data_IF_707340802252
#
_entry.id   IF_707340802252
#
_cell.length_a   1.000
_cell.length_b   1.000
_cell.length_c   1.000
_cell.angle_alpha   90.00
_cell.angle_beta   90.00
_cell.angle_gamma   90.00
#
_symmetry.space_group_name_H-M   'P 1'
#
loop_
_entity.id
_entity.type
_entity.pdbx_description
1 polymer ?
#
# COMPACT_ATOMS: atom_id res chain seq x y z
N UNK A 1 -11.37 -20.85 7.18
CA UNK A 1 -10.34 -20.57 8.30
C UNK A 1 -10.56 -18.91 7.73
N UNK A 2 -11.57 -18.35 8.81
CA UNK A 2 -12.14 -16.68 8.93
C UNK A 2 -10.46 -16.16 8.77
N UNK A 3 -9.68 -15.40 7.45
CA UNK A 3 -9.15 -14.52 7.86
C UNK A 3 -9.25 -13.52 8.61
N UNK A 4 -8.30 -13.33 9.60
CA UNK A 4 -8.45 -11.86 10.82
C UNK A 4 -8.68 -11.15 9.99
N UNK A 5 -9.95 -9.73 10.35
CA UNK A 5 -9.47 -8.95 9.80
C UNK A 5 -8.98 -8.12 10.61
N UNK A 6 -8.20 -6.90 9.82
CA UNK A 6 -7.30 -5.80 10.45
C UNK A 6 -7.81 -4.38 10.09
N UNK A 7 -7.58 -3.27 10.60
CA UNK A 7 -7.71 -2.01 10.15
C UNK A 7 -6.66 -1.40 9.59
N UNK A 8 -6.67 -0.19 9.17
CA UNK A 8 -6.11 0.43 8.00
C UNK A 8 -6.34 1.92 8.14
N UNK A 9 -5.84 2.46 9.02
CA UNK A 9 -6.35 3.83 9.50
C UNK A 9 -5.16 5.01 8.73
N UNK A 10 -6.10 5.99 9.06
CA UNK A 10 -4.83 7.04 8.00
C UNK A 10 -6.02 8.59 8.64
N UNK A 11 -4.92 9.35 9.56
CA UNK A 11 -4.75 11.20 9.30
C UNK A 11 -4.69 11.91 8.43
N UNK A 12 -5.80 12.72 7.88
CA UNK A 12 -5.16 13.80 6.88
C UNK A 12 -5.44 15.38 7.67
N UNK A 13 -4.72 15.99 7.34
CA UNK A 13 -4.93 17.22 8.00
C UNK A 13 -5.46 18.48 7.34
N UNK A 14 -5.42 18.51 6.27
CA UNK A 14 -6.58 19.55 4.85
C UNK A 14 -7.61 19.35 4.41
N UNK A 15 -7.78 20.09 3.73
CA UNK A 15 -9.27 20.20 2.75
C UNK A 15 -9.14 19.20 1.84
N UNK A 16 -10.26 18.55 1.79
CA UNK A 16 -9.60 17.12 0.80
C UNK A 16 -10.94 17.60 -0.76
N UNK A 17 -10.37 18.35 -1.94
CA UNK A 17 -11.53 18.11 -3.08
C UNK A 17 -11.97 16.25 -2.84
N UNK A 18 -13.36 15.67 -3.56
CA UNK A 18 -14.41 15.00 -3.96
C UNK A 18 -13.05 14.24 -4.49
N UNK A 19 -12.46 15.01 -5.75
CA UNK A 19 -11.65 13.89 -6.25
C UNK A 19 -10.41 13.63 -5.94
N UNK A 20 -9.63 14.53 -4.71
CA UNK A 20 -8.28 13.62 -4.03
C UNK A 20 -8.79 12.52 -2.90
N UNK A 21 -9.95 12.65 -2.73
CA UNK A 21 -10.85 11.23 -1.68
C UNK A 21 -11.21 10.75 -2.57
N UNK A 22 -11.42 10.49 -3.81
CA UNK A 22 -12.01 9.57 -4.45
C UNK A 22 -10.26 8.85 -4.77
N UNK A 23 -9.88 9.73 -5.47
CA UNK A 23 -8.19 9.09 -5.84
C UNK A 23 -7.73 8.32 -4.91
N UNK A 24 -7.65 9.19 -3.95
CA UNK A 24 -6.64 8.23 -2.81
C UNK A 24 -7.73 7.08 -2.11
N UNK A 25 -8.63 7.03 -2.00
CA UNK A 25 -9.25 5.71 -1.75
C UNK A 25 -9.37 4.64 -3.10
N UNK A 26 -9.34 4.97 -3.92
CA UNK A 26 -9.64 4.41 -5.16
C UNK A 26 -7.73 3.41 -5.31
N UNK A 27 -7.09 4.25 -5.63
CA UNK A 27 -5.37 3.51 -5.49
C UNK A 27 -5.12 2.67 -4.62
N UNK A 28 -5.81 3.27 -2.99
CA UNK A 28 -5.28 2.01 -1.71
C UNK A 28 -6.44 0.60 -2.23
N UNK A 29 -7.57 1.01 -2.81
CA UNK A 29 -8.53 -0.54 -3.09
C UNK A 29 -7.59 -1.00 -3.89
N UNK A 30 -7.12 -0.54 -4.90
CA UNK A 30 -6.64 -1.16 -6.26
C UNK A 30 -5.75 -1.57 -6.22
N UNK A 31 -4.35 -1.47 -4.75
CA UNK A 31 -3.42 -2.12 -4.48
C UNK A 31 -3.54 -3.36 -3.16
N UNK A 32 -4.61 -2.80 -2.32
CA UNK A 32 -4.75 -4.17 -1.74
C UNK A 32 -5.52 -5.39 -2.65
N UNK A 33 -6.39 -4.85 -3.56
CA UNK A 33 -6.87 -6.17 -4.56
C UNK A 33 -5.88 -6.80 -5.28
N UNK A 34 -4.53 -6.16 -5.79
CA UNK A 34 -3.58 -6.37 -6.29
C UNK A 34 -3.07 -7.47 -5.39
N UNK A 35 -2.34 -6.93 -3.95
CA UNK A 35 -2.02 -7.91 -3.15
C UNK A 35 -2.29 -9.06 -2.47
N UNK A 36 -3.83 -8.78 -2.56
CA UNK A 36 -4.55 -9.95 -2.54
C UNK A 36 -4.69 -11.09 -3.23
N UNK A 37 -4.44 -10.40 -4.79
CA UNK A 37 -4.64 -11.42 -5.88
C UNK A 37 -3.21 -12.09 -6.19
N UNK A 38 -2.20 -11.30 -5.32
CA UNK A 38 -0.90 -12.51 -5.50
C UNK A 38 -1.19 -13.32 -4.00
N UNK A 39 -1.52 -12.73 -3.02
CA UNK A 39 -1.91 -14.04 -1.99
C UNK A 39 -2.72 -15.33 -2.19
N UNK A 40 -3.83 -14.92 -2.76
CA UNK A 40 -4.69 -16.15 -3.96
C UNK A 40 -3.84 -16.99 -4.92
N UNK A 41 -3.01 -16.54 -5.28
CA UNK A 41 -1.94 -17.27 -6.55
C UNK A 41 -1.19 -18.38 -5.80
N UNK A 42 -0.97 -17.37 -4.92
CA UNK A 42 -0.15 -18.71 -3.46
C UNK A 42 -0.46 -19.43 -3.01
N UNK A 43 -1.48 -19.34 -2.43
CA UNK A 43 -2.04 -20.24 -1.81
C UNK A 43 -2.91 -21.42 -2.53
N UNK A 44 -3.25 -20.89 -3.59
CA UNK A 44 -4.32 -21.93 -4.49
C UNK A 44 -2.91 -22.87 -5.78
N UNK A 45 -1.34 -22.03 -5.64
CA UNK A 45 -0.37 -22.58 -6.60
C UNK A 45 -0.65 -22.60 -7.62
N UNK A 46 -1.88 -21.72 -8.20
CA UNK A 46 -2.12 -21.72 -9.49
C UNK A 46 -1.71 -20.81 -10.26
N UNK A 47 -0.94 -20.74 -11.17
CA UNK A 47 -0.15 -20.01 -12.27
C UNK A 47 -1.74 -19.67 -13.58
N UNK A 48 -1.41 -18.29 -13.26
CA UNK A 48 -2.04 -17.62 -14.15
C UNK A 48 -1.48 -16.23 -14.34
N UNK A 49 -1.61 -15.78 -15.90
CA UNK A 49 -1.25 -14.70 -16.23
C UNK A 49 -1.10 -13.26 -15.62
N UNK A 50 -0.14 -12.49 -14.90
CA UNK A 50 -0.29 -11.75 -13.85
C UNK A 50 -0.70 -10.37 -14.44
N UNK A 51 -0.66 -10.27 -15.89
CA UNK A 51 -1.28 -8.78 -16.39
C UNK A 51 -2.37 -8.74 -16.16
N UNK A 52 -3.56 -10.27 -16.55
CA UNK A 52 -4.92 -10.41 -16.09
C UNK A 52 -5.09 -10.73 -15.28
N UNK A 53 -4.50 -11.46 -14.40
CA UNK A 53 -4.58 -11.00 -13.10
C UNK A 53 -4.70 -9.87 -11.89
N UNK A 54 -3.40 -9.08 -12.08
CA UNK A 54 -3.67 -7.94 -11.39
C UNK A 54 -4.34 -6.40 -11.95
N UNK A 55 -4.34 -6.62 -13.59
CA UNK A 55 -5.36 -5.18 -13.90
C UNK A 55 -6.70 -5.80 -13.73
N UNK A 56 -6.84 -6.80 -13.85
CA UNK A 56 -8.59 -7.99 -13.66
C UNK A 56 -8.84 -7.56 -11.77
N UNK A 57 -7.85 -7.15 -10.98
CA UNK A 57 -8.06 -7.53 -9.56
C UNK A 57 -8.93 -7.08 -8.84
N UNK A 58 -9.71 -5.96 -9.66
CA UNK A 58 -10.77 -5.20 -8.83
C UNK A 58 -12.17 -6.14 -8.86
N UNK A 59 -12.21 -7.02 -9.65
CA UNK A 59 -13.67 -7.81 -9.87
C UNK A 59 -12.91 -9.48 -9.67
N UNK A 60 -12.27 -9.92 -9.37
CA UNK A 60 -11.44 -11.01 -8.64
C UNK A 60 -11.74 -11.69 -7.27
N UNK A 61 -11.89 -10.32 -6.33
CA UNK A 61 -11.63 -10.94 -5.02
C UNK A 61 -13.43 -11.04 -4.51
N UNK A 62 -13.08 -11.64 -3.72
CA UNK A 62 -14.96 -11.85 -2.82
C UNK A 62 -15.28 -11.22 -2.10
N UNK A 63 -16.81 -10.85 -2.25
CA UNK A 63 -17.26 -9.77 -1.36
C UNK A 63 -17.26 -9.64 0.25
N UNK A 64 -16.44 -10.71 0.56
CA UNK A 64 -16.42 -11.10 2.06
C UNK A 64 -14.53 -10.47 2.34
N UNK A 65 -13.71 -10.53 1.47
CA UNK A 65 -12.25 -10.09 1.69
C UNK A 65 -11.98 -8.88 1.00
N UNK A 66 -12.86 -7.97 0.43
CA UNK A 66 -12.97 -6.93 -0.38
C UNK A 66 -12.94 -5.72 0.88
N UNK A 67 -11.76 -4.69 0.81
CA UNK A 67 -11.79 -3.47 1.40
C UNK A 67 -13.05 -3.22 1.80
N UNK A 68 -12.99 -3.12 3.01
CA UNK A 68 -14.63 -2.16 3.43
C UNK A 68 -13.89 -0.83 4.55
N UNK A 69 -15.12 0.24 3.77
CA UNK A 69 -14.98 1.42 4.69
C UNK A 69 -15.28 0.76 6.39
N UNK A 70 -14.52 1.22 7.47
CA UNK A 70 -14.87 1.27 8.77
C UNK A 70 -15.70 2.65 9.19
N UNK A 71 -15.22 3.88 9.32
CA UNK A 71 -15.51 4.89 9.36
C UNK A 71 -14.55 5.83 8.45
N UNK A 72 -15.74 7.31 8.20
CA UNK A 72 -14.82 8.23 7.46
C UNK A 72 -15.91 9.11 8.43
N UNK A 73 -14.69 10.43 8.81
CA UNK A 73 -14.23 11.41 9.73
C UNK A 73 -14.25 12.81 8.70
N UNK A 74 -15.14 13.71 8.34
CA UNK A 74 -14.72 14.48 7.26
C UNK A 74 -14.57 15.87 7.81
N UNK A 75 -13.91 15.86 9.28
CA UNK A 75 -13.79 17.27 9.72
C UNK A 75 -12.13 17.44 9.62
N UNK A 76 -11.59 18.78 10.27
CA UNK A 76 -9.87 18.60 10.12
C UNK A 76 -9.79 19.14 11.18
N UNK A 77 -8.97 17.96 12.02
CA UNK A 77 -8.28 17.24 10.52
C UNK A 77 -9.07 16.02 10.25
N UNK A 78 -9.21 14.87 9.22
CA UNK A 78 -10.30 14.17 8.83
C UNK A 78 -9.22 12.66 9.12
N UNK A 79 -10.47 11.37 9.73
CA UNK A 79 -9.68 10.63 10.11
C UNK A 79 -10.34 9.55 9.34
N UNK A 80 -9.97 8.52 8.60
CA UNK A 80 -10.36 7.43 7.96
C UNK A 80 -9.84 5.85 8.32
N UNK A 81 -10.81 5.16 8.13
CA UNK A 81 -10.69 3.71 8.90
C UNK A 81 -10.89 2.75 7.95
N UNK A 82 -10.06 1.56 7.29
CA UNK A 82 -10.56 0.74 6.59
C UNK A 82 -10.35 -1.04 6.69
N UNK A 83 -11.16 -2.16 7.37
CA UNK A 83 -11.00 -2.96 7.39
C UNK A 83 -11.12 -4.02 5.95
N UNK A 84 -10.24 -4.89 6.23
CA UNK A 84 -9.64 -5.81 5.13
C UNK A 84 -8.91 -6.96 5.94
N UNK A 85 -8.56 -7.97 5.19
CA UNK A 85 -7.58 -9.32 5.32
C UNK A 85 -6.71 -8.77 5.93
N UNK A 86 -6.27 -9.32 7.26
CA UNK A 86 -4.98 -9.18 8.13
C UNK A 86 -3.63 -8.60 7.54
N UNK A 87 -3.41 -9.78 6.71
CA UNK A 87 -2.33 -10.01 6.40
C UNK A 87 -1.97 -9.26 5.31
N UNK A 88 -3.41 -9.05 4.17
CA UNK A 88 -3.27 -7.87 3.01
C UNK A 88 -3.06 -6.70 3.64
N UNK A 89 -3.88 -6.02 4.92
CA UNK A 89 -3.70 -4.74 4.98
C UNK A 89 -2.49 -4.78 6.21
N UNK A 90 -1.31 -5.79 6.47
CA UNK A 90 -0.29 -5.29 7.12
C UNK A 90 0.96 -4.74 5.95
N UNK A 91 0.72 -5.93 4.32
CA UNK A 91 1.86 -5.47 3.47
C UNK A 91 1.55 -4.20 2.86
N UNK A 92 0.20 -3.53 3.24
CA UNK A 92 -0.76 -2.10 2.72
C UNK A 92 0.00 -0.94 3.29
N UNK A 93 0.10 -0.99 4.81
CA UNK A 93 0.51 -0.53 6.11
C UNK A 93 2.23 -0.38 5.64
N UNK A 94 2.53 -1.44 5.51
CA UNK A 94 3.90 -0.87 5.57
C UNK A 94 4.82 -0.58 4.36
N UNK A 95 4.22 -0.70 3.05
CA UNK A 95 4.33 -0.36 1.72
C UNK A 95 3.89 1.65 1.76
N UNK A 96 2.47 1.96 2.73
CA UNK A 96 2.20 3.24 2.62
C UNK A 96 3.45 4.26 3.60
N UNK A 97 3.46 3.34 4.91
CA UNK A 97 4.49 4.17 5.67
C UNK A 97 5.61 4.36 5.24
N UNK A 98 6.09 3.54 4.40
CA UNK A 98 7.18 3.87 3.86
C UNK A 98 7.20 4.82 2.64
N UNK A 99 6.44 4.66 2.16
CA UNK A 99 6.41 6.19 1.07
C UNK A 99 6.33 7.55 1.95
N UNK A 100 5.63 7.84 3.46
CA UNK A 100 5.44 9.05 4.28
C UNK A 100 6.43 8.90 5.17
N UNK A 101 7.21 8.49 5.30
CA UNK A 101 8.94 8.26 5.47
C UNK A 101 9.81 8.67 4.92
N UNK A 102 9.48 8.29 3.62
CA UNK A 102 10.36 9.49 2.68
C UNK A 102 9.93 10.62 2.12
N UNK A 103 8.58 10.85 2.34
CA UNK A 103 8.47 12.85 1.95
C UNK A 103 8.42 13.36 3.11
N UNK A 104 8.79 12.83 4.27
CA UNK A 104 9.44 13.72 5.64
C UNK A 104 11.11 13.54 5.66
N UNK A 105 11.69 12.37 5.65
CA UNK A 105 13.33 13.12 4.96
C UNK A 105 13.25 13.47 3.59
N UNK A 106 12.92 13.19 2.80
CA UNK A 106 12.83 14.51 1.30
C UNK A 106 12.50 15.99 2.01
N UNK A 107 11.76 16.41 3.00
CA UNK A 107 11.19 17.36 3.21
C UNK A 107 12.68 18.07 4.06
N UNK A 108 13.24 16.88 5.41
CA UNK A 108 14.47 17.19 5.86
C UNK A 108 15.18 17.69 5.39
N UNK A 109 16.20 16.92 4.29
CA UNK A 109 17.28 16.68 3.36
C UNK A 109 16.38 18.42 2.18
N UNK A 110 15.69 18.95 2.25
CA UNK A 110 15.63 20.03 1.66
C UNK A 110 16.00 21.23 2.49
N UNK A 111 15.77 21.41 3.57
CA UNK A 111 15.75 22.13 4.65
C UNK A 111 17.28 21.98 5.37
N UNK A 112 18.04 20.28 5.19
CA UNK A 112 19.52 20.28 5.38
C UNK A 112 20.26 19.49 4.61
N UNK A 113 20.88 20.90 3.90
CA UNK A 113 21.82 20.27 2.80
C UNK A 113 23.22 20.05 3.41
N UNK A 114 23.60 18.81 3.99
CA UNK A 114 24.67 18.08 4.38
C UNK A 114 24.79 17.24 3.41
N UNK A 115 26.21 17.05 2.28
CA UNK A 115 26.11 16.01 1.62
C UNK A 115 26.03 14.01 2.00
N UNK A 116 26.72 14.28 3.10
CA UNK A 116 26.84 12.61 3.81
C UNK A 116 25.92 11.94 4.51
N UNK A 117 24.48 12.81 4.62
CA UNK A 117 23.65 12.22 5.31
C UNK A 117 22.62 11.53 4.00
N UNK A 118 22.94 12.61 2.82
CA UNK A 118 21.95 11.79 1.37
C UNK A 118 22.28 10.92 1.21
N UNK A 119 23.54 10.14 1.19
CA UNK A 119 23.73 8.77 0.45
C UNK A 119 23.02 7.57 1.19
N UNK A 120 23.34 7.72 2.47
CA UNK A 120 22.96 6.77 3.70
C UNK A 120 21.68 6.84 3.88
N UNK A 121 20.71 7.58 3.71
CA UNK A 121 19.11 8.08 3.81
C UNK A 121 18.63 7.45 2.72
N UNK A 122 19.00 7.87 1.38
CA UNK A 122 18.81 7.19 0.33
C UNK A 122 18.93 6.04 0.20
N UNK A 123 19.89 5.24 0.84
CA UNK A 123 20.27 3.60 0.34
C UNK A 123 19.28 3.11 1.56
N UNK A 124 18.91 3.28 2.80
CA UNK A 124 17.84 3.59 3.81
C UNK A 124 16.41 3.15 3.19
N UNK A 125 15.77 4.28 2.61
CA UNK A 125 14.93 5.21 1.46
C UNK A 125 14.53 3.84 0.24
N UNK A 126 15.82 3.38 -0.42
CA UNK A 126 15.46 2.01 -0.89
C UNK A 126 15.15 0.78 -0.40
N UNK A 127 16.38 0.46 0.77
CA UNK A 127 15.90 -0.61 1.10
C UNK A 127 14.56 -1.37 1.78
N UNK A 128 13.49 0.26 2.29
CA UNK A 128 12.47 -0.52 2.74
C UNK A 128 11.61 -0.29 1.68
N UNK A 129 10.95 0.21 0.39
CA UNK A 129 10.47 0.74 -0.88
C UNK A 129 11.00 -1.04 -1.56
N UNK A 130 12.20 -1.59 -1.61
CA UNK A 130 12.53 -2.73 -1.93
C UNK A 130 12.46 -4.03 -0.66
N UNK A 131 12.26 -3.95 0.30
CA UNK A 131 11.52 -5.12 1.57
C UNK A 131 10.58 -5.34 0.71
N UNK A 132 9.33 -4.90 1.16
CA UNK A 132 8.04 -5.57 0.17
C UNK A 132 7.85 -5.53 -1.63
N UNK A 133 8.18 -4.72 -2.10
CA UNK A 133 8.58 -5.21 -3.26
C UNK A 133 9.25 -6.46 -3.74
N UNK A 134 10.43 -6.29 -2.81
CA UNK A 134 11.84 -7.25 -3.27
C UNK A 134 10.60 -9.27 -2.40
N UNK A 135 9.63 -8.41 -1.51
CA UNK A 135 9.01 -9.91 -0.81
C UNK A 135 7.74 -10.45 -2.25
N UNK A 136 7.57 -9.33 -2.77
CA UNK A 136 6.54 -9.51 -3.76
C UNK A 136 7.15 -10.11 -5.15
N UNK A 137 8.47 -9.48 -5.33
CA UNK A 137 9.48 -10.07 -6.19
C UNK A 137 9.83 -12.01 -6.21
N UNK A 138 10.13 -11.78 -4.72
CA UNK A 138 10.81 -13.50 -4.57
C UNK A 138 9.46 -14.47 -4.53
N UNK A 139 8.13 -13.57 -4.41
CA UNK A 139 7.08 -14.40 -4.26
C UNK A 139 6.52 -15.30 -5.81
N UNK A 140 6.78 -13.90 -6.46
CA UNK A 140 6.42 -14.11 -8.59
C UNK A 140 8.00 -15.22 -8.45
N UNK A 141 8.63 -14.81 -8.38
CA UNK A 141 10.24 -16.17 -8.49
C UNK A 141 9.62 -17.40 -8.12
N UNK A 142 9.60 -17.31 -6.84
CA UNK A 142 8.94 -18.64 -5.69
C UNK A 142 7.64 -19.51 -6.47
N UNK A 143 6.79 -18.99 -7.36
CA UNK A 143 6.26 -18.91 -8.31
C UNK A 143 6.00 -19.08 -9.42
N UNK A 144 7.11 -19.31 -10.14
CA UNK A 144 7.77 -20.00 -11.46
C UNK A 144 7.72 -18.71 -12.63
N UNK A 145 7.01 -17.33 -12.65
CA UNK A 145 6.68 -16.25 -13.28
C UNK A 145 8.26 -16.17 -13.37
N UNK A 146 8.25 -15.69 -15.13
CA UNK A 146 9.25 -15.20 -15.71
C UNK A 146 9.66 -13.71 -15.37
N UNK A 147 10.78 -12.99 -15.87
CA UNK A 147 11.58 -11.75 -16.07
C UNK A 147 10.38 -11.00 -16.27
N UNK A 148 9.61 -11.33 -16.90
CA UNK A 148 8.72 -10.13 -18.25
C UNK A 148 7.26 -10.29 -17.25
N UNK A 149 7.03 -11.13 -16.80
CA UNK A 149 5.68 -11.41 -15.73
C UNK A 149 6.04 -10.67 -14.92
N UNK A 150 7.11 -10.93 -14.25
CA UNK A 150 7.45 -10.05 -12.44
C UNK A 150 7.70 -8.47 -13.10
N UNK A 151 8.32 -7.96 -14.20
CA UNK A 151 8.42 -6.42 -14.48
C UNK A 151 6.68 -6.32 -13.94
N UNK A 152 5.56 -7.06 -15.06
CA UNK A 152 4.49 -6.50 -15.33
C UNK A 152 3.98 -6.47 -13.65
N UNK A 153 4.07 -7.77 -12.95
CA UNK A 153 3.87 -7.28 -11.59
C UNK A 153 4.54 -6.41 -10.75
N UNK A 154 5.32 -6.05 -10.78
CA UNK A 154 6.43 -5.25 -10.07
C UNK A 154 5.41 -3.79 -10.23
N UNK A 155 5.19 -3.47 -11.92
CA UNK A 155 4.68 -2.07 -12.48
C UNK A 155 3.17 -1.81 -12.18
N UNK A 156 2.42 -3.00 -11.97
CA UNK A 156 1.27 -3.07 -11.33
C UNK A 156 0.62 -2.78 -10.09
N UNK A 157 1.90 -3.02 -9.03
CA UNK A 157 2.27 -2.91 -7.78
C UNK A 157 2.93 -1.36 -7.21
N UNK A 158 3.82 -0.93 -8.07
CA UNK A 158 4.44 0.55 -8.50
C UNK A 158 3.23 1.85 -8.67
N UNK A 159 2.57 1.67 -9.60
CA UNK A 159 1.90 2.53 -10.08
C UNK A 159 0.69 3.44 -9.21
N UNK A 160 -0.07 2.48 -8.47
CA UNK A 160 -0.99 2.78 -6.85
C UNK A 160 -0.29 3.30 -6.17
N UNK A 161 0.91 3.11 -5.98
CA UNK A 161 1.63 3.50 -4.54
C UNK A 161 2.50 4.82 -5.37
N UNK A 162 2.71 5.14 -6.32
CA UNK A 162 3.10 6.36 -6.77
C UNK A 162 1.84 7.61 -6.93
N UNK A 163 1.05 7.01 -6.64
CA UNK A 163 -0.59 8.24 -6.50
C UNK A 163 -0.76 8.52 -5.41
N UNK A 164 -0.55 7.38 -4.38
CA UNK A 164 -1.12 7.18 -2.94
C UNK A 164 0.24 8.38 -2.95
N UNK A 165 1.63 8.02 -2.93
CA UNK A 165 2.57 8.84 -2.37
C UNK A 165 2.58 10.34 -2.74
N UNK A 166 2.08 10.54 -3.83
CA UNK A 166 1.55 12.10 -4.81
C UNK A 166 0.46 12.53 -4.12
N UNK A 167 -0.76 12.42 -3.59
CA UNK A 167 -1.77 12.63 -2.50
C UNK A 167 -1.27 12.71 -1.28
N UNK A 168 -0.80 11.58 -1.07
CA UNK A 168 -0.22 11.89 0.88
C UNK A 168 0.45 13.00 0.76
N UNK A 169 1.77 13.13 0.22
CA UNK A 169 2.76 13.90 0.07
C UNK A 169 1.96 15.72 -0.04
N UNK A 170 0.72 15.77 -1.29
CA UNK A 170 0.59 17.20 -0.85
C UNK A 170 -0.95 17.46 0.32
N UNK A 171 -1.47 16.08 0.56
CA UNK A 171 -2.58 16.40 1.50
C UNK A 171 -1.65 16.27 2.92
N UNK A 172 -0.52 15.76 3.62
CA UNK A 172 -0.43 15.21 4.40
C UNK A 172 -0.60 14.13 5.15
N UNK A 173 -0.88 13.27 4.26
CA UNK A 173 -1.56 12.07 4.79
C UNK A 173 -0.95 11.18 5.96
N UNK A 174 -0.95 10.82 7.04
CA UNK A 174 -0.29 9.81 7.65
C UNK A 174 -0.81 8.52 7.93
N UNK A 175 -0.18 7.50 7.83
CA UNK A 175 -0.95 6.02 8.57
C UNK A 175 -0.56 6.08 9.85
N UNK A 176 -1.70 5.76 10.50
CA UNK A 176 -2.06 4.94 11.82
C UNK A 176 -1.33 3.75 11.86
N UNK A 177 -0.28 3.74 13.39
CA UNK A 177 0.04 2.91 13.68
C UNK A 177 -1.06 1.96 14.45
N UNK A 178 -0.87 0.55 13.63
CA UNK A 178 -2.18 -0.37 14.02
C UNK A 178 -1.94 -0.28 15.83
N UNK A 179 -3.69 -0.07 15.86
CA UNK A 179 -3.89 0.32 17.20
C UNK A 179 -4.33 -1.05 17.66
N UNK A 180 -3.27 -1.45 18.55
CA UNK A 180 -2.86 -2.53 19.64
C UNK A 180 -4.70 -2.56 20.49
N UNK A 181 -5.92 -3.17 19.71
CA UNK A 181 -7.15 -3.10 20.39
C UNK A 181 -7.51 -4.66 20.41
N UNK A 182 -6.73 -4.45 21.75
CA UNK A 182 -7.79 -5.49 22.95
C UNK A 182 -8.49 -6.63 22.22
N UNK A 183 -7.95 -7.62 22.41
CA UNK A 183 -8.97 -9.05 23.13
C UNK A 183 -10.22 -7.93 23.93
N UNK A 184 -10.90 -8.49 23.30
CA UNK A 184 -12.53 -8.33 24.60
C UNK A 184 -12.73 -9.68 24.38
#
# INVERSE_FOLDING_TARGET
MSDELSELGFDAVEDWSVEDFYTFFHQVNILYNRLSVLEDIKLKQRQVQLKSALYGSLSRISPEERLKVKSIEIHSPGDFNLLGVDKIIGQVRELIKDLTYRNKLDRQEKEEALSHQKEMNSLKTMAGKQKVLANQIQLMKSLGYDQEQIEIGIKALADPLAQIEEISSRKNVTVKSPNKQSKA
#
